data_IF_563367405959
#
_entry.id   IF_563367405959
#
_cell.length_a   1.000
_cell.length_b   1.000
_cell.length_c   1.000
_cell.angle_alpha   90.00
_cell.angle_beta   90.00
_cell.angle_gamma   90.00
#
_symmetry.space_group_name_H-M   'P 1'
#
loop_
_entity.id
_entity.type
_entity.pdbx_description
1 polymer ?
#
# COMPACT_ATOMS: atom_id res chain seq x y z
N UNK A 1 5.00 15.92 -18.91
CA UNK A 1 4.25 16.75 -17.96
C UNK A 1 3.27 15.69 -17.11
N UNK A 2 3.22 15.21 -15.92
CA UNK A 2 2.09 14.62 -15.72
C UNK A 2 1.11 15.39 -15.00
N UNK A 3 -0.33 15.18 -15.30
CA UNK A 3 -1.37 16.02 -14.84
C UNK A 3 -1.55 16.11 -13.56
N UNK A 4 -1.66 17.26 -13.37
CA UNK A 4 -1.83 17.07 -11.18
C UNK A 4 -3.36 16.21 -11.69
N UNK A 5 -3.39 15.54 -9.96
CA UNK A 5 -4.60 14.67 -9.88
C UNK A 5 -6.04 15.65 -9.41
N UNK A 6 -6.98 15.20 -9.94
CA UNK A 6 -8.18 16.48 -9.40
C UNK A 6 -8.68 16.00 -8.19
N UNK A 7 -8.05 16.58 -7.29
CA UNK A 7 -8.64 16.71 -5.69
C UNK A 7 -10.03 17.18 -5.15
N UNK A 8 -10.92 16.29 -4.94
CA UNK A 8 -12.33 17.54 -4.75
C UNK A 8 -11.94 17.77 -3.04
N UNK A 9 -12.57 19.31 -3.06
CA UNK A 9 -12.38 20.03 -1.93
C UNK A 9 -13.40 19.30 -0.93
N UNK A 10 -12.59 18.77 0.40
CA UNK A 10 -13.04 18.30 1.03
C UNK A 10 -13.15 18.94 2.68
N UNK A 11 -14.43 19.25 3.07
CA UNK A 11 -14.97 20.27 4.17
C UNK A 11 -14.81 19.40 5.46
N UNK A 12 -13.68 19.39 6.10
CA UNK A 12 -13.75 18.90 7.81
C UNK A 12 -14.54 19.81 8.90
N UNK A 13 -14.78 18.79 9.62
CA UNK A 13 -16.08 19.98 10.49
C UNK A 13 -15.65 18.90 11.59
N UNK A 14 -16.25 18.91 12.85
CA UNK A 14 -15.83 18.30 14.20
C UNK A 14 -16.42 16.90 14.78
N UNK A 15 -17.36 16.42 13.36
CA UNK A 15 -17.55 14.74 12.88
C UNK A 15 -16.59 14.06 12.89
N UNK A 16 -15.08 14.52 12.39
CA UNK A 16 -14.31 13.98 12.52
C UNK A 16 -13.33 13.53 13.37
N UNK A 17 -13.26 12.13 13.29
CA UNK A 17 -11.99 12.21 14.68
C UNK A 17 -10.68 13.04 14.48
N UNK A 18 -10.20 13.22 15.87
CA UNK A 18 -9.23 14.29 15.68
C UNK A 18 -9.24 15.44 15.82
N UNK A 19 -10.88 16.01 15.34
CA UNK A 19 -10.92 17.25 14.96
C UNK A 19 -11.85 18.32 16.18
N UNK A 20 -11.99 18.98 17.04
CA UNK A 20 -12.38 19.50 18.52
C UNK A 20 -13.90 19.76 17.62
N UNK A 21 -14.79 19.15 18.71
CA UNK A 21 -16.44 19.20 18.13
C UNK A 21 -17.00 20.38 17.83
N UNK A 22 -16.60 21.76 18.17
CA UNK A 22 -17.03 23.14 18.20
C UNK A 22 -16.41 23.90 16.85
N UNK A 23 -15.48 23.05 15.95
CA UNK A 23 -15.32 23.56 15.14
C UNK A 23 -15.66 23.85 13.76
N UNK A 24 -16.04 24.95 13.25
CA UNK A 24 -17.26 24.88 12.33
C UNK A 24 -16.34 24.47 10.85
N UNK A 25 -17.06 24.51 9.64
CA UNK A 25 -16.77 23.17 8.53
C UNK A 25 -15.69 24.44 7.95
N UNK A 26 -14.59 23.89 7.47
CA UNK A 26 -13.34 24.40 6.60
C UNK A 26 -12.62 23.46 5.56
N UNK A 27 -12.13 23.77 4.71
CA UNK A 27 -11.55 22.90 4.02
C UNK A 27 -10.10 22.35 4.18
N UNK A 28 -10.09 21.41 4.20
CA UNK A 28 -8.57 20.24 3.83
C UNK A 28 -7.60 21.14 3.85
N UNK A 29 -7.66 21.49 2.80
CA UNK A 29 -6.43 22.35 2.53
C UNK A 29 -6.18 23.50 2.79
N UNK A 30 -6.75 23.85 4.29
CA UNK A 30 -6.75 25.03 5.03
C UNK A 30 -6.39 24.50 6.52
N UNK A 31 -6.02 23.62 6.78
CA UNK A 31 -5.95 22.53 7.79
C UNK A 31 -4.60 23.52 8.84
N UNK A 32 -3.79 23.40 7.64
CA UNK A 32 -2.23 24.49 8.53
C UNK A 32 -2.48 25.81 9.28
N UNK A 33 -3.56 26.67 8.80
CA UNK A 33 -4.29 28.07 9.31
C UNK A 33 -4.70 27.72 10.42
N UNK A 34 -5.10 26.88 10.75
CA UNK A 34 -5.63 26.60 11.89
C UNK A 34 -4.23 26.14 13.39
N UNK A 35 -2.99 26.41 12.95
CA UNK A 35 -2.00 26.11 14.16
C UNK A 35 -2.26 25.07 15.45
N UNK A 36 -3.13 24.35 14.67
CA UNK A 36 -2.60 23.19 15.41
C UNK A 36 -1.51 22.34 15.96
N UNK A 37 -2.05 21.98 17.12
CA UNK A 37 -0.69 20.90 17.66
C UNK A 37 -0.82 20.02 18.35
N UNK A 38 -0.62 18.49 18.29
CA UNK A 38 -0.89 17.57 19.17
C UNK A 38 -0.88 17.27 20.32
N UNK A 39 0.32 17.78 20.68
CA UNK A 39 1.06 17.87 21.99
C UNK A 39 0.13 18.87 22.77
N UNK A 40 -0.12 19.86 22.57
CA UNK A 40 -1.09 21.17 22.91
C UNK A 40 -2.52 20.39 23.34
N UNK A 41 -2.90 19.39 22.39
CA UNK A 41 -4.33 18.92 23.23
C UNK A 41 -5.02 19.72 21.65
N UNK A 42 -4.75 20.67 21.12
CA UNK A 42 -5.56 21.06 20.12
C UNK A 42 -6.72 20.47 19.21
N UNK A 43 -6.35 18.92 19.58
CA UNK A 43 -7.17 17.93 18.81
C UNK A 43 -6.95 16.89 19.57
N UNK A 44 -8.53 15.92 19.05
CA UNK A 44 -9.28 15.41 20.25
C UNK A 44 -8.45 13.87 20.27
N UNK A 45 -8.88 13.01 20.76
CA UNK A 45 -7.97 11.42 20.62
C UNK A 45 -9.27 10.85 21.04
N UNK A 46 -9.01 9.62 20.09
CA UNK A 46 -7.73 8.94 19.50
C UNK A 46 -7.73 9.90 18.74
N UNK A 47 -6.48 9.83 18.17
CA UNK A 47 -5.75 10.84 16.70
C UNK A 47 -5.13 9.76 16.23
N UNK A 48 -5.54 9.44 14.75
CA UNK A 48 -4.11 9.23 14.12
C UNK A 48 -3.40 10.51 12.99
N UNK A 49 -2.22 10.16 13.21
CA UNK A 49 -1.32 11.38 12.39
C UNK A 49 -0.22 10.73 11.85
N UNK A 50 -0.18 11.47 10.17
CA UNK A 50 1.45 10.99 9.58
C UNK A 50 2.55 12.08 9.85
N UNK A 51 3.94 11.45 9.99
CA UNK A 51 4.51 12.19 10.13
C UNK A 51 5.43 12.33 8.79
N UNK A 52 5.79 13.65 8.28
CA UNK A 52 6.04 14.64 6.94
C UNK A 52 7.48 14.18 6.54
N UNK A 53 8.11 13.62 7.79
CA UNK A 53 9.50 13.60 7.74
C UNK A 53 9.90 12.00 7.55
N UNK A 54 8.92 11.37 8.34
CA UNK A 54 9.18 9.73 7.98
C UNK A 54 8.38 9.22 6.78
N UNK A 55 7.46 10.30 5.75
CA UNK A 55 7.26 9.84 4.39
C UNK A 55 8.12 10.27 3.88
N UNK A 56 8.90 11.44 3.58
CA UNK A 56 9.65 11.96 2.69
C UNK A 56 11.14 10.83 2.74
N UNK A 57 11.44 10.67 4.15
CA UNK A 57 12.19 9.35 4.26
C UNK A 57 12.06 8.55 3.48
N UNK A 58 10.67 7.74 3.50
CA UNK A 58 10.44 6.24 2.81
C UNK A 58 10.14 6.30 1.40
N UNK A 59 9.96 7.63 0.85
CA UNK A 59 9.49 8.25 -0.72
C UNK A 59 11.03 8.13 -1.09
N UNK A 60 12.30 8.31 -0.21
CA UNK A 60 13.44 8.82 -0.67
C UNK A 60 14.34 7.51 -0.91
N UNK A 61 13.76 6.65 0.35
CA UNK A 61 14.41 5.53 0.13
C UNK A 61 13.94 4.49 -0.89
N UNK A 62 12.60 4.26 -1.15
CA UNK A 62 12.15 3.40 -2.14
C UNK A 62 12.72 3.95 -3.37
N UNK A 63 13.29 5.30 -4.11
CA UNK A 63 13.08 6.21 -5.25
C UNK A 63 14.47 5.13 -5.32
N UNK A 64 15.48 5.25 -4.38
CA UNK A 64 16.58 5.07 -4.68
C UNK A 64 16.78 3.40 -4.92
N UNK A 65 16.35 2.68 -4.10
CA UNK A 65 15.98 1.13 -4.26
C UNK A 65 15.54 0.80 -5.78
N UNK A 66 14.74 1.72 -6.39
CA UNK A 66 14.27 1.53 -7.68
C UNK A 66 15.35 2.23 -8.60
N UNK A 67 15.83 3.01 -8.83
CA UNK A 67 17.27 4.02 -9.31
C UNK A 67 17.92 2.42 -9.51
N UNK A 68 18.30 1.83 -8.66
CA UNK A 68 19.43 0.73 -8.41
C UNK A 68 19.08 -0.69 -8.70
N UNK A 69 18.08 -1.31 -8.81
CA UNK A 69 17.36 -1.75 -9.33
C UNK A 69 16.80 -2.00 -10.97
N UNK A 70 16.49 -0.85 -11.42
CA UNK A 70 16.51 -0.62 -12.22
C UNK A 70 14.47 -1.12 -12.84
N UNK A 71 14.11 -0.51 -12.02
CA UNK A 71 12.49 -0.50 -11.74
C UNK A 71 11.76 0.26 -11.27
N UNK A 72 10.15 0.32 -11.93
CA UNK A 72 8.90 1.72 -11.63
C UNK A 72 8.54 0.80 -10.55
N UNK A 73 7.76 1.99 -9.86
CA UNK A 73 6.68 1.71 -8.88
C UNK A 73 5.54 1.76 -9.73
N UNK A 74 4.85 1.19 -9.09
CA UNK A 74 3.34 0.79 -9.61
C UNK A 74 2.72 0.58 -7.89
N UNK A 75 2.43 1.45 -7.41
CA UNK A 75 2.00 1.23 -5.36
C UNK A 75 0.53 1.01 -5.30
N UNK A 76 0.29 0.27 -4.73
CA UNK A 76 -1.04 -0.27 -4.23
C UNK A 76 -1.80 0.69 -3.71
N UNK A 77 -2.55 1.28 -4.42
CA UNK A 77 -3.37 2.60 -3.65
C UNK A 77 -4.51 2.13 -2.47
N UNK A 78 -4.64 0.71 -3.15
CA UNK A 78 -5.88 0.69 -1.59
C UNK A 78 -5.06 0.51 -0.35
N UNK A 79 -4.16 0.79 0.02
CA UNK A 79 -3.22 0.65 1.39
C UNK A 79 -3.93 2.33 1.64
N UNK A 80 -3.81 3.39 1.47
CA UNK A 80 -4.07 4.56 1.82
C UNK A 80 -5.62 5.23 1.30
N UNK A 81 -5.87 4.68 -0.32
CA UNK A 81 -7.37 5.30 -0.76
C UNK A 81 -7.25 6.91 -0.61
N UNK A 82 -6.03 7.55 -0.87
CA UNK A 82 -6.05 8.91 -0.37
C UNK A 82 -5.47 10.07 -1.66
N UNK A 83 -6.25 10.54 -2.26
CA UNK A 83 -5.94 11.37 -3.65
C UNK A 83 -4.19 12.37 -2.87
N UNK A 84 -4.15 12.88 -2.03
CA UNK A 84 -3.55 13.62 -1.52
C UNK A 84 -2.17 12.81 -1.60
N UNK A 85 -2.02 11.62 -0.74
CA UNK A 85 -1.19 10.91 -0.53
C UNK A 85 -1.00 10.24 -2.54
N UNK A 86 -1.42 9.73 -2.84
CA UNK A 86 -1.59 9.22 -4.34
C UNK A 86 -0.93 10.18 -5.26
N UNK A 87 -1.20 11.83 -4.46
CA UNK A 87 -0.57 12.83 -6.13
C UNK A 87 1.23 13.05 -5.21
N UNK A 88 1.26 12.73 -3.90
CA UNK A 88 2.36 12.47 -3.59
C UNK A 88 3.34 11.41 -4.08
N UNK A 89 2.49 10.17 -4.20
CA UNK A 89 3.35 9.33 -5.22
C UNK A 89 3.56 9.06 -6.46
N UNK A 90 2.64 9.83 -7.18
CA UNK A 90 2.91 10.30 -8.50
C UNK A 90 4.01 11.21 -8.88
N UNK A 91 3.90 12.38 -8.16
CA UNK A 91 4.91 13.71 -8.12
C UNK A 91 6.43 12.46 -7.96
N UNK A 92 6.49 12.01 -6.75
CA UNK A 92 7.43 11.13 -6.28
C UNK A 92 8.15 10.26 -7.59
N UNK A 93 7.68 9.86 -8.87
CA UNK A 93 8.01 8.99 -10.12
C UNK A 93 7.37 7.81 -10.08
N UNK A 94 6.04 7.54 -8.86
CA UNK A 94 5.62 6.59 -9.40
C UNK A 94 4.96 6.21 -11.27
N UNK A 95 5.23 5.10 -11.68
CA UNK A 95 4.82 4.98 -12.98
C UNK A 95 3.10 4.92 -13.24
N UNK A 96 2.65 4.44 -12.37
CA UNK A 96 0.91 4.28 -12.35
C UNK A 96 0.61 4.16 -10.55
N UNK A 97 -0.61 3.81 -10.57
CA UNK A 97 -1.49 3.03 -9.37
C UNK A 97 -1.96 1.54 -9.53
N UNK A 98 -1.93 0.38 -8.42
CA UNK A 98 -2.13 -0.58 -8.20
C UNK A 98 -3.64 -0.74 -7.64
N UNK A 99 -4.41 -1.13 -8.45
CA UNK A 99 -5.91 -1.40 -7.61
C UNK A 99 -6.27 -3.06 -7.37
N UNK A 100 -7.29 -3.41 -6.49
CA UNK A 100 -7.70 -4.62 -6.35
C UNK A 100 -8.84 -5.49 -6.91
N UNK A 101 -9.63 -3.93 -6.96
CA UNK A 101 -11.49 -3.88 -7.24
C UNK A 101 -11.72 -3.02 -8.12
N UNK A 102 -12.89 -2.92 -8.53
CA UNK A 102 -13.33 -2.11 -9.82
C UNK A 102 -13.89 -0.55 -8.57
N UNK A 103 -14.12 -0.75 -7.54
CA UNK A 103 -14.07 0.41 -6.19
C UNK A 103 -13.23 1.46 -6.56
N UNK A 104 -11.83 0.34 -6.36
CA UNK A 104 -11.01 1.47 -6.33
C UNK A 104 -10.35 2.09 -7.70
N UNK A 105 -10.63 1.27 -8.66
CA UNK A 105 -10.62 1.79 -9.96
C UNK A 105 -11.67 2.65 -10.08
N UNK A 106 -12.69 2.76 -10.00
CA UNK A 106 -13.58 4.41 -10.14
C UNK A 106 -13.23 5.30 -9.43
N UNK A 107 -12.66 5.26 -8.03
CA UNK A 107 -12.24 6.16 -7.23
C UNK A 107 -10.95 6.74 -7.58
N UNK A 108 -9.77 5.79 -8.40
CA UNK A 108 -9.08 6.52 -8.95
C UNK A 108 -8.86 7.24 -10.25
N UNK A 109 -10.05 6.91 -11.26
CA UNK A 109 -10.72 7.09 -12.12
C UNK A 109 -11.09 8.70 -11.64
N UNK A 110 -12.21 8.73 -10.80
CA UNK A 110 -12.51 10.47 -10.26
C UNK A 110 -11.62 11.32 -9.54
N UNK A 111 -10.26 10.87 -9.39
CA UNK A 111 -9.26 11.77 -9.50
C UNK A 111 -8.01 11.60 -10.67
N UNK A 112 -8.57 11.31 -11.65
CA UNK A 112 -7.92 11.19 -12.64
C UNK A 112 -6.98 10.91 -13.08
N UNK A 113 -6.38 9.69 -12.19
CA UNK A 113 -5.49 8.88 -12.57
C UNK A 113 -5.13 8.01 -13.84
N UNK A 114 -4.29 8.47 -14.49
CA UNK A 114 -3.99 7.96 -15.83
C UNK A 114 -3.70 6.57 -16.30
N UNK A 115 -2.74 6.01 -15.16
CA UNK A 115 -2.47 4.40 -15.14
C UNK A 115 -2.51 3.69 -14.16
N UNK A 116 -3.57 2.42 -14.71
CA UNK A 116 -3.89 1.85 -13.39
C UNK A 116 -3.47 0.48 -14.05
N UNK A 117 -2.75 -0.56 -12.83
CA UNK A 117 -2.36 -2.28 -12.93
C UNK A 117 -3.65 -2.37 -12.05
N UNK A 118 -4.50 -3.03 -12.72
CA UNK A 118 -5.44 -3.70 -11.95
C UNK A 118 -4.81 -4.92 -11.41
N UNK A 119 -4.29 -5.28 -10.14
CA UNK A 119 -3.95 -6.64 -10.04
C UNK A 119 -5.18 -7.60 -9.78
N UNK A 120 -5.72 -7.85 -10.13
CA UNK A 120 -6.69 -8.83 -10.02
C UNK A 120 -7.39 -9.21 -11.57
N UNK A 121 -7.87 -10.01 -11.62
CA UNK A 121 -9.09 -10.69 -11.92
C UNK A 121 -10.68 -10.06 -12.49
N UNK A 122 -10.78 -8.92 -13.74
CA UNK A 122 -11.58 -8.54 -14.45
C UNK A 122 -12.77 -9.51 -14.52
N UNK A 123 -14.08 -9.90 -13.88
CA UNK A 123 -15.19 -11.17 -14.76
C UNK A 123 -16.47 -10.37 -14.58
N UNK A 124 -16.89 -9.16 -13.81
CA UNK A 124 -18.18 -8.73 -13.96
C UNK A 124 -18.53 -7.89 -15.26
N UNK A 125 -19.60 -8.37 -16.20
CA UNK A 125 -19.83 -7.77 -17.03
C UNK A 125 -19.80 -6.07 -16.98
N UNK A 126 -20.73 -5.45 -15.98
CA UNK A 126 -20.55 -4.40 -15.87
C UNK A 126 -19.00 -3.73 -15.69
N UNK A 127 -18.55 -3.74 -14.66
CA UNK A 127 -16.88 -3.74 -14.37
C UNK A 127 -16.12 -3.53 -15.55
N UNK A 128 -16.29 -4.94 -16.56
CA UNK A 128 -15.68 -4.94 -18.51
C UNK A 128 -15.77 -3.49 -18.59
N UNK A 129 -17.28 -2.96 -18.71
CA UNK A 129 -17.91 -2.32 -19.75
C UNK A 129 -17.79 -0.70 -18.97
N UNK A 130 -17.59 -0.96 -17.59
CA UNK A 130 -17.34 0.49 -17.22
C UNK A 130 -15.47 0.87 -17.57
N UNK A 131 -14.51 -0.17 -17.62
CA UNK A 131 -13.13 -0.23 -18.23
C UNK A 131 -13.28 0.28 -19.36
N UNK A 132 -14.10 -0.47 -20.20
CA UNK A 132 -14.22 -0.40 -21.74
C UNK A 132 -14.67 1.06 -21.63
N UNK A 133 -15.28 1.32 -21.22
CA UNK A 133 -15.98 3.11 -21.87
C UNK A 133 -15.07 4.16 -21.24
N UNK A 134 -14.12 3.68 -19.96
CA UNK A 134 -13.42 5.03 -19.36
C UNK A 134 -11.84 4.56 -20.53
N UNK A 135 -11.83 3.77 -21.22
CA UNK A 135 -10.73 3.84 -22.41
C UNK A 135 -10.92 4.29 -23.79
N UNK A 136 -12.20 4.36 -23.68
CA UNK A 136 -12.57 4.97 -25.50
C UNK A 136 -12.99 6.57 -24.87
N UNK A 137 -13.56 6.92 -24.02
CA UNK A 137 -13.64 8.21 -23.43
C UNK A 137 -12.43 9.10 -23.47
N UNK A 138 -11.72 7.65 -23.11
CA UNK A 138 -10.16 8.91 -22.34
C UNK A 138 -8.70 8.48 -23.00
N UNK A 139 -8.58 9.06 -23.87
CA UNK A 139 -6.88 7.64 -24.55
C UNK A 139 -5.92 7.80 -23.83
N UNK A 140 -5.31 8.91 -23.06
CA UNK A 140 -4.81 8.87 -22.27
C UNK A 140 -4.32 7.96 -20.82
N UNK A 141 -5.67 7.65 -20.86
CA UNK A 141 -5.89 6.13 -19.86
C UNK A 141 -4.95 4.65 -20.44
N UNK A 142 -4.14 4.14 -19.12
CA UNK A 142 -3.53 3.49 -19.65
C UNK A 142 -3.99 2.08 -18.37
N UNK A 143 -4.44 1.17 -18.89
CA UNK A 143 -5.46 0.11 -18.09
C UNK A 143 -4.55 -1.21 -18.25
N UNK A 144 -3.95 -2.14 -17.08
CA UNK A 144 -4.03 -3.51 -17.70
C UNK A 144 -4.73 -4.10 -16.39
N UNK A 145 -5.19 -5.29 -16.90
CA UNK A 145 -5.50 -6.18 -15.74
C UNK A 145 -5.42 -7.76 -16.04
N UNK A 146 -5.73 -8.75 -14.87
CA UNK A 146 -4.70 -9.70 -15.13
C UNK A 146 -5.47 -11.19 -15.55
N UNK A 147 -5.27 -12.18 -16.31
CA UNK A 147 -5.85 -13.46 -16.66
C UNK A 147 -4.64 -14.48 -16.15
N UNK A 148 -5.68 -15.80 -16.33
CA UNK A 148 -4.88 -16.84 -15.89
C UNK A 148 -5.60 -17.85 -16.50
N UNK A 149 -6.80 -18.05 -16.96
CA UNK A 149 -7.24 -18.76 -17.72
C UNK A 149 -7.59 -18.59 -19.33
N UNK A 150 -7.92 -19.46 -19.60
CA UNK A 150 -9.31 -19.27 -21.07
C UNK A 150 -10.11 -18.58 -21.13
N UNK A 151 -10.61 -19.14 -20.26
CA UNK A 151 -11.90 -18.96 -19.78
C UNK A 151 -12.09 -17.35 -19.48
N UNK A 152 -11.57 -16.62 -18.74
CA UNK A 152 -11.20 -15.46 -18.35
C UNK A 152 -11.29 -14.72 -19.71
N UNK A 153 -10.09 -15.03 -20.51
CA UNK A 153 -10.00 -14.41 -21.91
C UNK A 153 -10.94 -14.04 -22.43
N UNK A 154 -11.65 -15.30 -22.85
CA UNK A 154 -13.13 -15.40 -23.57
C UNK A 154 -13.90 -14.51 -22.93
N UNK A 155 -14.32 -14.54 -21.88
CA UNK A 155 -15.15 -13.13 -20.92
C UNK A 155 -14.73 -11.81 -21.27
N UNK A 156 -13.54 -11.49 -21.25
CA UNK A 156 -12.56 -10.22 -21.20
C UNK A 156 -12.64 -9.83 -22.95
N UNK A 157 -12.18 -10.84 -24.10
CA UNK A 157 -12.89 -10.56 -25.16
C UNK A 157 -14.28 -10.22 -26.34
N UNK A 158 -15.18 -11.22 -24.87
CA UNK A 158 -16.59 -11.04 -25.52
C UNK A 158 -17.07 -9.58 -26.03
N UNK A 159 -16.84 -9.12 -24.29
CA UNK A 159 -17.07 -7.75 -23.76
C UNK A 159 -16.01 -6.70 -24.40
N UNK A 160 -14.86 -6.80 -24.63
CA UNK A 160 -14.15 -5.86 -25.45
C UNK A 160 -14.72 -5.48 -26.72
N UNK A 161 -15.31 -7.02 -27.58
CA UNK A 161 -15.61 -6.80 -29.21
C UNK A 161 -17.14 -6.05 -28.74
N UNK A 162 -18.04 -5.94 -28.21
CA UNK A 162 -19.50 -5.26 -27.55
C UNK A 162 -18.77 -3.89 -27.74
N UNK A 163 -18.06 -3.36 -26.69
CA UNK A 163 -17.84 -2.25 -26.76
C UNK A 163 -16.46 -1.62 -27.72
N UNK A 164 -16.12 -2.48 -28.39
CA UNK A 164 -15.29 -2.06 -30.08
C UNK A 164 -14.02 -1.36 -28.75
N UNK A 165 -13.08 -1.99 -27.92
CA UNK A 165 -12.05 -1.44 -26.82
C UNK A 165 -11.39 -2.75 -27.05
N UNK A 166 -9.56 -2.48 -27.02
CA UNK A 166 -8.51 -3.32 -26.79
C UNK A 166 -8.35 -3.20 -25.79
N UNK A 167 -8.19 -4.47 -24.97
CA UNK A 167 -7.86 -4.72 -23.74
C UNK A 167 -6.23 -4.73 -23.32
N UNK A 168 -5.65 -4.55 -22.19
CA UNK A 168 -4.42 -4.60 -21.84
C UNK A 168 -4.37 -5.65 -20.98
N UNK A 169 -3.12 -6.98 -21.07
CA UNK A 169 -4.10 -8.00 -20.03
C UNK A 169 -2.18 -8.43 -19.56
N UNK A 170 -2.03 -8.92 -18.79
CA UNK A 170 -1.00 -9.67 -18.25
C UNK A 170 -1.21 -11.24 -18.10
N UNK A 171 -0.76 -12.42 -18.01
CA UNK A 171 -0.60 -13.77 -17.43
C UNK A 171 0.11 -13.04 -16.05
N UNK A 172 -0.71 -13.85 -14.90
CA UNK A 172 -0.97 -14.24 -13.64
C UNK A 172 -0.19 -15.42 -13.40
N UNK A 173 1.19 -15.72 -12.93
CA UNK A 173 1.70 -16.51 -12.76
C UNK A 173 0.98 -16.80 -10.76
N UNK A 174 0.81 -18.06 -10.01
CA UNK A 174 0.31 -18.31 -9.44
C UNK A 174 1.32 -19.71 -8.99
N UNK A 175 1.12 -19.77 -7.48
CA UNK A 175 2.04 -21.13 -6.84
C UNK A 175 0.71 -22.22 -6.34
N UNK A 176 0.82 -23.62 -6.31
CA UNK A 176 -0.33 -24.70 -6.18
C UNK A 176 -0.33 -24.08 -4.73
N UNK A 177 -1.80 -24.57 -4.47
CA UNK A 177 -2.09 -24.61 -2.95
C UNK A 177 -2.57 -23.29 -2.61
N UNK A 178 -1.99 -21.87 -2.98
CA UNK A 178 -2.36 -20.79 -3.00
C UNK A 178 -3.24 -19.85 -3.85
N UNK A 179 -3.27 -18.72 -4.44
CA UNK A 179 -4.23 -17.57 -4.59
C UNK A 179 -4.77 -18.18 -6.08
N UNK A 180 -4.93 -17.12 -7.24
CA UNK A 180 -4.80 -17.03 -8.31
C UNK A 180 -3.82 -17.48 -9.32
N UNK A 181 -3.58 -17.53 -10.34
CA UNK A 181 -2.86 -17.54 -11.16
C UNK A 181 -2.92 -18.57 -12.15
N UNK A 182 -1.95 -19.10 -13.32
CA UNK A 182 -1.12 -20.76 -13.77
C UNK A 182 -0.84 -21.14 -12.97
N UNK A 183 -0.86 -22.38 -13.05
CA UNK A 183 0.22 -23.18 -12.12
C UNK A 183 1.59 -23.97 -13.29
N UNK A 184 0.88 -24.04 -14.10
CA UNK A 184 2.10 -24.87 -15.18
C UNK A 184 2.14 -24.23 -16.51
N UNK A 185 3.23 -24.01 -17.48
CA UNK A 185 4.19 -23.59 -18.32
C UNK A 185 2.57 -24.16 -19.74
N UNK A 186 2.23 -25.26 -19.27
CA UNK A 186 0.76 -25.40 -20.46
C UNK A 186 -0.39 -24.89 -19.82
N UNK A 187 -0.60 -24.34 -18.87
CA UNK A 187 -1.69 -23.84 -18.62
C UNK A 187 -1.76 -21.96 -19.36
N UNK A 188 -0.21 -21.82 -19.02
CA UNK A 188 -0.06 -20.54 -19.50
C UNK A 188 -0.67 -20.86 -20.90
N UNK A 189 0.62 -21.86 -21.53
CA UNK A 189 0.10 -21.72 -23.00
C UNK A 189 -1.55 -21.65 -23.83
N UNK A 190 -2.00 -22.35 -22.73
CA UNK A 190 -3.53 -22.22 -23.14
C UNK A 190 -3.96 -20.63 -23.06
N UNK A 191 -3.72 -20.23 -21.92
CA UNK A 191 -4.30 -18.95 -21.86
C UNK A 191 -3.32 -17.71 -23.57
N UNK A 192 -2.53 -17.69 -23.92
CA UNK A 192 -1.62 -17.43 -24.95
C UNK A 192 -2.55 -17.79 -25.97
N UNK A 193 -2.86 -19.39 -26.26
CA UNK A 193 -3.97 -19.55 -27.34
C UNK A 193 -5.13 -18.84 -27.35
N UNK A 194 -6.40 -18.55 -25.99
CA UNK A 194 -7.05 -17.60 -26.36
C UNK A 194 -6.93 -16.36 -26.91
N UNK A 195 -5.57 -15.57 -26.04
CA UNK A 195 -4.94 -14.41 -26.24
C UNK A 195 -4.77 -14.66 -28.05
N UNK A 196 -4.31 -15.68 -28.64
CA UNK A 196 -4.01 -15.19 -30.22
C UNK A 196 -5.68 -15.68 -31.03
N UNK A 197 -6.77 -15.88 -30.51
CA UNK A 197 -7.85 -16.24 -31.06
C UNK A 197 -8.70 -15.02 -30.67
N UNK A 198 -8.30 -14.10 -29.76
CA UNK A 198 -8.69 -12.67 -29.27
C UNK A 198 -8.23 -11.24 -29.87
N UNK A 199 -8.53 -10.93 -31.28
CA UNK A 199 -7.89 -10.11 -31.52
C UNK A 199 -7.90 -8.54 -30.48
N UNK A 200 -9.02 -8.52 -29.99
CA UNK A 200 -8.88 -7.60 -28.79
C UNK A 200 -8.21 -7.27 -28.02
N UNK A 201 -7.73 -8.67 -27.29
CA UNK A 201 -6.68 -8.34 -26.00
C UNK A 201 -5.15 -9.11 -26.44
N UNK A 202 -4.94 -7.36 -25.71
CA UNK A 202 -3.25 -7.47 -25.91
C UNK A 202 -2.62 -7.76 -24.88
N UNK A 203 -1.96 -9.29 -25.09
CA UNK A 203 -0.80 -9.43 -23.36
C UNK A 203 0.08 -8.27 -23.75
N UNK A 204 0.77 -7.91 -22.64
CA UNK A 204 1.85 -6.97 -22.36
C UNK A 204 2.65 -7.20 -21.41
N UNK A 205 2.10 -8.75 -20.96
CA UNK A 205 3.51 -9.01 -19.76
C UNK A 205 2.88 -10.19 -19.01
N UNK A 206 3.76 -10.44 -17.91
CA UNK A 206 3.60 -11.23 -17.09
C UNK A 206 3.35 -11.05 -15.61
N UNK A 207 3.07 -11.39 -14.83
CA UNK A 207 2.92 -11.41 -13.24
C UNK A 207 2.85 -11.92 -12.65
N UNK A 208 3.38 -11.62 -11.07
CA UNK A 208 3.26 -12.89 -9.66
C UNK A 208 2.91 -11.89 -8.72
N UNK A 209 2.77 -12.63 -7.66
CA UNK A 209 2.61 -12.03 -6.23
C UNK A 209 3.24 -13.58 -4.93
N UNK A 210 4.27 -12.91 -4.78
CA UNK A 210 5.17 -13.98 -3.81
C UNK A 210 4.70 -13.79 -2.47
N UNK A 211 4.16 -12.06 -1.57
CA UNK A 211 3.35 -12.19 -0.09
C UNK A 211 2.61 -12.89 0.29
N UNK A 212 2.23 -13.62 -0.18
CA UNK A 212 1.08 -14.81 0.10
C UNK A 212 2.14 -16.39 0.93
N UNK A 213 3.45 -16.21 0.31
CA UNK A 213 4.05 -17.28 0.11
C UNK A 213 4.17 -17.98 1.88
N UNK A 214 4.00 -19.10 2.61
CA UNK A 214 4.74 -19.40 3.58
C UNK A 214 5.61 -20.60 3.96
N UNK A 215 6.16 -20.77 4.93
CA UNK A 215 7.01 -21.59 5.17
C UNK A 215 7.35 -22.02 6.76
N UNK A 216 7.94 -23.27 6.95
CA UNK A 216 8.40 -23.21 8.32
C UNK A 216 9.47 -22.14 8.63
N UNK A 217 10.52 -21.68 7.80
CA UNK A 217 11.54 -20.57 7.94
C UNK A 217 11.60 -19.86 6.70
N UNK A 218 12.74 -18.96 7.33
CA UNK A 218 12.68 -17.71 6.15
C UNK A 218 13.61 -18.51 4.57
N UNK A 219 14.51 -19.83 5.05
CA UNK A 219 14.80 -19.95 3.53
C UNK A 219 13.94 -20.75 2.76
N UNK A 220 12.98 -21.49 3.12
CA UNK A 220 12.17 -22.72 2.57
C UNK A 220 11.28 -21.30 1.53
N UNK A 221 10.94 -19.84 2.69
CA UNK A 221 10.13 -19.24 1.75
C UNK A 221 10.79 -19.13 0.59
N UNK A 222 12.54 -18.49 1.02
CA UNK A 222 13.05 -17.97 -0.10
C UNK A 222 13.21 -18.33 -1.50
N UNK A 223 13.72 -19.86 -0.97
CA UNK A 223 13.40 -21.04 -2.09
C UNK A 223 11.98 -20.90 -2.99
N UNK A 224 10.80 -20.80 -2.17
CA UNK A 224 9.35 -21.35 -3.21
C UNK A 224 9.46 -19.70 -3.64
N UNK A 225 9.76 -18.70 -3.18
CA UNK A 225 9.78 -16.98 -3.74
C UNK A 225 10.79 -17.80 -5.30
N UNK A 226 12.22 -17.35 -4.96
CA UNK A 226 12.66 -18.32 -6.51
C UNK A 226 12.34 -19.27 -7.07
N UNK A 227 11.48 -20.22 -6.75
CA UNK A 227 10.64 -21.17 -7.49
C UNK A 227 9.80 -20.19 -8.82
N UNK A 228 9.06 -19.41 -7.60
CA UNK A 228 7.71 -18.92 -8.69
C UNK A 228 8.24 -17.82 -10.18
N UNK A 229 9.22 -17.07 -9.46
CA UNK A 229 10.45 -16.00 -10.13
C UNK A 229 10.81 -16.89 -11.51
N UNK A 230 11.67 -17.89 -11.16
CA UNK A 230 11.62 -19.38 -12.02
C UNK A 230 10.23 -19.71 -12.91
N UNK A 231 9.37 -19.56 -12.60
CA UNK A 231 8.30 -19.84 -13.40
C UNK A 231 7.62 -18.70 -14.27
N UNK A 232 7.69 -17.21 -13.85
CA UNK A 232 7.57 -16.42 -14.31
C UNK A 232 8.23 -16.21 -15.91
N UNK A 233 9.39 -16.36 -15.40
CA UNK A 233 10.64 -16.54 -16.14
C UNK A 233 10.30 -17.34 -17.55
N UNK A 234 9.89 -18.70 -17.49
CA UNK A 234 9.67 -19.90 -18.41
C UNK A 234 8.40 -19.18 -19.07
N UNK A 235 7.32 -18.86 -18.36
CA UNK A 235 5.91 -18.34 -19.04
C UNK A 235 6.59 -16.92 -20.50
N UNK A 236 7.05 -16.01 -19.67
CA UNK A 236 7.65 -14.93 -20.17
C UNK A 236 8.29 -15.10 -21.94
N UNK A 237 9.11 -16.09 -21.76
CA UNK A 237 10.59 -16.84 -22.39
C UNK A 237 9.52 -17.59 -23.91
N UNK A 238 8.45 -17.92 -23.08
CA UNK A 238 7.55 -19.18 -24.22
C UNK A 238 6.41 -17.75 -24.89
N UNK A 239 6.07 -17.03 -24.25
CA UNK A 239 4.86 -15.88 -24.74
C UNK A 239 6.20 -14.99 -26.03
N UNK A 240 6.79 -14.44 -25.65
CA UNK A 240 8.43 -13.97 -26.27
C UNK A 240 8.48 -15.12 -27.35
N UNK A 241 8.86 -16.53 -27.25
CA UNK A 241 9.00 -17.21 -28.38
C UNK A 241 7.76 -17.11 -29.25
N UNK A 242 6.60 -17.25 -29.07
CA UNK A 242 5.38 -17.22 -29.83
C UNK A 242 4.94 -15.95 -30.27
N UNK A 243 5.62 -14.48 -30.61
CA UNK A 243 5.63 -13.17 -31.10
C UNK A 243 4.28 -12.63 -29.65
N UNK A 244 4.36 -12.78 -29.00
CA UNK A 244 2.81 -12.20 -28.34
C UNK A 244 3.67 -10.15 -27.73
N UNK A 245 4.53 -10.40 -27.65
CA UNK A 245 5.58 -8.78 -27.12
C UNK A 245 5.60 -8.23 -28.36
N UNK A 246 4.92 -7.77 -29.07
CA UNK A 246 4.95 -6.67 -30.17
C UNK A 246 4.52 -4.68 -29.82
N UNK A 247 3.99 -4.60 -28.76
CA UNK A 247 3.82 -3.55 -28.53
C UNK A 247 4.52 -2.85 -27.48
N UNK A 248 5.57 -2.37 -27.35
CA UNK A 248 6.43 -1.88 -26.60
C UNK A 248 7.40 -2.49 -25.12
N UNK A 249 7.72 -1.84 -24.12
CA UNK A 249 8.15 -3.14 -23.54
C UNK A 249 7.45 -3.56 -22.55
N UNK A 250 7.76 -5.27 -22.41
CA UNK A 250 7.15 -6.57 -21.64
C UNK A 250 7.31 -6.07 -20.27
N UNK A 251 5.96 -5.98 -19.80
CA UNK A 251 5.76 -5.38 -18.32
C UNK A 251 6.47 -7.11 -17.71
N UNK A 252 7.06 -6.81 -16.71
CA UNK A 252 7.14 -8.10 -15.57
C UNK A 252 7.06 -7.31 -14.56
N UNK A 253 6.03 -7.78 -13.90
CA UNK A 253 5.74 -7.43 -12.50
C UNK A 253 5.59 -8.58 -11.35
N UNK A 254 5.82 -7.64 -9.79
CA UNK A 254 5.78 -8.33 -8.73
C UNK A 254 5.88 -7.83 -7.75
N UNK A 255 6.06 -7.85 -6.41
CA UNK A 255 6.97 -7.62 -5.34
C UNK A 255 5.70 -6.32 -4.60
N UNK A 256 5.34 -7.10 -3.53
CA UNK A 256 4.25 -6.80 -2.59
C UNK A 256 5.37 -6.22 -1.28
N UNK A 257 4.75 -5.87 -0.14
CA UNK A 257 5.30 -4.77 0.81
C UNK A 257 6.31 -5.66 1.83
N UNK A 258 6.60 -7.52 1.33
CA UNK A 258 7.99 -7.59 2.36
C UNK A 258 8.61 -8.24 1.03
N UNK A 259 8.67 -8.30 0.26
CA UNK A 259 9.88 -9.07 -0.88
C UNK A 259 10.26 -8.44 -1.93
N UNK A 260 10.11 -7.19 -1.89
CA UNK A 260 10.28 -6.57 -3.61
C UNK A 260 11.45 -6.40 -3.62
N UNK A 261 12.48 -6.89 -2.42
CA UNK A 261 13.66 -7.00 -3.40
C UNK A 261 14.43 -8.42 -4.26
N UNK A 262 13.69 -9.71 -3.80
CA UNK A 262 13.63 -10.88 -4.27
C UNK A 262 12.71 -10.30 -5.87
N UNK A 263 11.76 -9.82 -5.54
CA UNK A 263 10.69 -9.51 -7.03
C UNK A 263 11.72 -8.73 -7.75
N UNK A 264 12.30 -7.37 -7.14
CA UNK A 264 12.96 -6.81 -8.22
C UNK A 264 14.38 -7.50 -9.01
N UNK A 265 15.16 -8.48 -8.22
CA UNK A 265 15.86 -9.50 -8.77
C UNK A 265 14.95 -10.72 -9.30
N UNK A 266 14.23 -11.00 -8.97
CA UNK A 266 13.00 -12.05 -10.09
C UNK A 266 12.82 -11.75 -11.33
N UNK A 267 12.53 -10.51 -11.36
CA UNK A 267 11.93 -9.65 -12.70
C UNK A 267 13.05 -9.63 -13.58
N UNK A 268 13.67 -8.75 -13.03
CA UNK A 268 15.55 -8.77 -13.66
C UNK A 268 16.18 -9.88 -14.42
N UNK A 269 15.84 -10.82 -13.93
CA UNK A 269 16.57 -12.08 -14.31
C UNK A 269 16.80 -12.39 -15.54
N UNK A 270 14.78 -12.33 -16.17
CA UNK A 270 14.08 -12.99 -16.47
C UNK A 270 14.90 -12.53 -18.45
N UNK A 271 15.73 -13.29 -19.09
CA UNK A 271 16.55 -13.10 -19.84
C UNK A 271 15.48 -12.88 -21.50
N UNK A 272 14.44 -11.78 -21.50
CA UNK A 272 13.90 -11.69 -22.89
C UNK A 272 15.28 -10.44 -24.00
N UNK A 273 14.33 -10.79 -25.22
CA UNK A 273 15.17 -10.40 -26.47
C UNK A 273 14.55 -8.89 -26.56
N UNK A 274 12.92 -8.77 -26.23
CA UNK A 274 12.32 -7.54 -25.90
C UNK A 274 12.72 -6.76 -24.74
N UNK A 275 12.58 -5.40 -24.88
CA UNK A 275 12.89 -4.74 -23.86
C UNK A 275 11.68 -4.66 -23.03
N UNK A 276 11.88 -4.16 -21.79
CA UNK A 276 11.30 -4.73 -20.05
C UNK A 276 10.96 -3.69 -19.44
N UNK A 277 10.10 -3.90 -19.02
CA UNK A 277 9.92 -2.47 -17.54
C UNK A 277 9.16 -3.49 -16.17
N UNK A 278 10.44 -3.17 -15.50
CA UNK A 278 10.05 -3.88 -14.26
C UNK A 278 9.13 -3.20 -13.36
N UNK A 279 8.10 -4.11 -12.88
CA UNK A 279 7.08 -3.27 -12.11
C UNK A 279 7.14 -3.69 -10.70
N UNK A 280 7.67 -3.21 -9.88
CA UNK A 280 6.94 -3.55 -8.14
C UNK A 280 5.98 -2.57 -7.53
N UNK A 281 5.06 -2.86 -7.01
CA UNK A 281 3.84 -2.89 -6.27
C UNK A 281 3.63 -2.65 -4.57
N UNK A 282 4.60 -2.17 -4.16
CA UNK A 282 4.65 -2.40 -2.85
C UNK A 282 3.69 -1.18 -2.56
N UNK A 283 2.60 -0.85 -1.68
CA UNK A 283 1.44 -0.15 -1.24
C UNK A 283 2.38 0.72 -0.13
N UNK A 284 2.36 -0.50 0.71
CA UNK A 284 2.60 0.32 2.68
C UNK A 284 4.13 0.86 2.31
N UNK A 285 5.11 1.03 1.80
CA UNK A 285 6.67 1.47 1.40
C UNK A 285 6.62 3.31 2.16
N UNK A 286 5.52 3.63 1.53
CA UNK A 286 5.01 5.06 2.01
C UNK A 286 5.03 5.44 3.03
N UNK A 287 4.50 4.39 4.65
CA UNK A 287 4.17 4.64 5.64
C UNK A 287 4.83 3.96 6.49
N UNK A 288 5.13 2.52 5.62
CA UNK A 288 5.82 1.89 6.33
C UNK A 288 5.02 1.03 7.54
N UNK A 289 5.93 0.12 8.47
CA UNK A 289 4.96 -0.06 9.81
C UNK A 289 5.76 -0.23 11.15
N UNK A 290 5.17 -0.48 11.91
CA UNK A 290 6.17 -0.25 13.43
C UNK A 290 6.59 -2.05 13.88
N UNK A 291 6.07 -2.63 12.92
CA UNK A 291 6.67 -4.50 13.35
C UNK A 291 6.75 -5.31 12.13
N UNK A 292 5.65 -5.25 11.13
CA UNK A 292 5.68 -6.53 10.29
C UNK A 292 6.64 -5.92 9.16
N UNK A 293 6.62 -5.09 8.65
CA UNK A 293 7.61 -4.27 7.62
C UNK A 293 8.92 -4.09 8.30
N UNK A 294 8.79 -3.94 9.15
CA UNK A 294 10.40 -3.40 9.67
C UNK A 294 10.62 -4.84 9.64
N UNK A 295 10.53 -6.19 10.46
CA UNK A 295 11.01 -7.30 10.60
C UNK A 295 11.26 -8.03 9.04
N UNK A 296 10.32 -8.05 7.99
CA UNK A 296 10.96 -8.11 6.82
C UNK A 296 12.30 -7.08 6.16
N UNK A 297 12.25 -5.80 6.68
CA UNK A 297 12.76 -4.73 6.11
C UNK A 297 14.45 -5.26 6.51
N UNK A 298 14.61 -5.50 7.91
CA UNK A 298 15.74 -6.35 8.65
C UNK A 298 16.26 -7.51 7.85
N UNK A 299 15.57 -8.22 7.48
CA UNK A 299 15.59 -9.27 6.67
C UNK A 299 16.27 -9.57 5.11
N UNK A 300 15.40 -8.46 4.33
CA UNK A 300 15.87 -8.15 3.65
C UNK A 300 17.52 -7.19 3.60
N UNK A 301 17.81 -6.59 4.58
CA UNK A 301 19.38 -6.43 4.83
C UNK A 301 20.61 -7.33 4.96
N UNK A 302 19.94 -8.48 5.68
CA UNK A 302 20.94 -9.52 5.54
C UNK A 302 20.97 -10.48 4.61
N UNK A 303 19.77 -10.17 3.86
CA UNK A 303 20.10 -11.19 2.40
C UNK A 303 20.13 -10.57 1.40
N UNK A 304 20.22 -8.96 1.58
CA UNK A 304 20.60 -8.05 0.06
C UNK A 304 21.72 -6.89 0.70
N UNK A 305 23.16 -6.72 -0.20
CA UNK A 305 24.11 -6.28 -0.19
C UNK A 305 23.30 -4.60 -0.83
N UNK A 306 21.79 -4.52 -0.37
CA UNK A 306 21.09 -3.34 -0.77
C UNK A 306 21.69 -1.98 -0.42
N UNK A 307 22.27 -1.14 -1.25
CA UNK A 307 22.33 -0.04 -0.49
C UNK A 307 23.62 0.46 0.49
N UNK A 308 24.54 0.08 -0.40
CA UNK A 308 25.76 0.86 0.29
C UNK A 308 25.71 2.16 0.62
N UNK A 309 26.21 2.18 2.24
CA UNK A 309 26.05 3.41 3.31
C UNK A 309 24.84 4.19 3.61
N UNK A 310 24.53 4.52 4.46
CA UNK A 310 23.35 4.59 5.16
C UNK A 310 22.62 5.60 4.68
N UNK A 311 21.62 4.86 4.02
CA UNK A 311 20.47 5.73 3.96
C UNK A 311 19.82 5.37 4.90
N UNK A 312 19.50 6.25 5.71
CA UNK A 312 18.73 6.09 7.15
C UNK A 312 17.38 4.99 6.11
N UNK A 313 16.98 4.09 7.21
CA UNK A 313 16.14 3.31 6.96
C UNK A 313 14.64 3.88 6.68
N UNK A 314 13.86 2.84 6.04
CA UNK A 314 12.05 3.52 6.50
C UNK A 314 11.92 3.41 7.51
N UNK A 315 10.47 4.19 7.79
CA UNK A 315 9.99 4.32 9.56
C UNK A 315 8.97 4.42 9.49
N UNK A 316 8.38 3.84 10.26
CA UNK A 316 7.04 4.24 10.73
C UNK A 316 6.14 5.50 10.16
N UNK A 317 5.83 5.73 9.84
CA UNK A 317 5.06 7.06 9.23
C UNK A 317 3.89 7.44 10.25
N UNK A 318 3.20 6.39 10.46
CA UNK A 318 1.45 6.59 11.33
C UNK A 318 1.89 6.69 12.69
N UNK A 319 1.37 7.47 13.32
CA UNK A 319 1.61 7.23 14.42
C UNK A 319 -0.14 7.46 15.29
N UNK A 320 -0.53 6.69 15.96
CA UNK A 320 -1.70 6.69 16.87
C UNK A 320 -1.80 7.24 18.37
N UNK A 321 -2.42 8.13 18.65
CA UNK A 321 -2.42 9.52 20.15
C UNK A 321 -3.38 9.24 20.16
N UNK A 322 -3.40 8.67 21.54
CA UNK A 322 -4.40 8.41 22.99
C UNK A 322 -4.01 8.55 23.60
N UNK A 323 -5.60 9.22 24.95
CA UNK A 323 -4.87 9.15 26.56
C UNK A 323 -5.28 7.83 27.41
N UNK A 324 -4.51 8.22 28.10
CA UNK A 324 -4.59 6.82 29.25
C UNK A 324 -5.81 7.75 29.99
N UNK A 325 -7.07 6.77 30.07
CA UNK A 325 -7.95 7.04 31.29
C UNK A 325 -8.37 6.47 32.08
N UNK A 326 -7.50 5.75 32.49
CA UNK A 326 -8.07 4.37 33.65
C UNK A 326 -6.68 3.37 34.05
N UNK A 327 -6.24 3.66 35.37
CA UNK A 327 -5.28 2.86 35.65
C UNK A 327 -6.47 1.86 37.11
N UNK A 328 -6.84 1.16 36.92
CA UNK A 328 -8.07 0.99 38.38
C UNK A 328 -6.92 -0.08 38.68
N UNK A 329 -5.43 -0.89 38.46
CA UNK A 329 -5.07 -1.69 39.11
C UNK A 329 -3.50 -1.73 38.88
N UNK A 330 -2.43 -2.06 39.85
CA UNK A 330 -1.32 -2.24 40.09
C UNK A 330 -1.03 -2.76 38.76
N UNK A 331 -0.35 -2.64 37.53
CA UNK A 331 0.42 -3.07 36.37
C UNK A 331 -0.51 -3.44 35.55
N UNK A 332 -2.13 -2.80 35.67
CA UNK A 332 -2.95 -2.33 33.88
C UNK A 332 -3.53 -0.93 33.97
N UNK A 333 -3.28 -0.57 32.84
CA UNK A 333 -4.21 0.83 32.45
C UNK A 333 -4.38 0.62 31.26
N UNK A 334 -5.15 1.30 30.57
CA UNK A 334 -6.38 1.71 29.61
C UNK A 334 -6.15 2.74 28.85
N UNK A 335 -6.02 3.28 27.66
CA UNK A 335 -5.80 4.09 26.46
C UNK A 335 -7.33 4.35 25.96
N UNK A 336 -7.50 5.25 25.85
CA UNK A 336 -9.12 5.73 24.32
C UNK A 336 -8.89 5.58 23.14
N UNK A 337 -8.23 4.01 23.10
CA UNK A 337 -8.07 3.76 21.91
C UNK A 337 -8.24 2.46 21.50
N UNK A 338 -8.93 1.75 20.65
CA UNK A 338 -9.33 0.33 20.22
C UNK A 338 -9.47 -0.29 18.87
N UNK A 339 -9.98 -1.53 18.74
CA UNK A 339 -10.27 -1.98 17.03
C UNK A 339 -10.88 -1.05 15.98
N UNK A 340 -11.64 0.24 16.48
CA UNK A 340 -12.38 1.24 15.94
C UNK A 340 -11.03 1.87 15.06
N UNK A 341 -9.85 2.00 15.94
CA UNK A 341 -8.93 3.16 15.50
C UNK A 341 -7.46 2.52 14.88
N UNK A 342 -7.38 1.27 15.42
CA UNK A 342 -5.90 0.37 14.73
C UNK A 342 -6.01 -0.91 14.09
N UNK A 343 -5.36 -1.08 13.25
CA UNK A 343 -5.32 -2.98 12.79
C UNK A 343 -4.46 -3.43 14.09
N UNK A 344 -5.17 -4.39 13.68
CA UNK A 344 -4.86 -5.32 14.66
C UNK A 344 -5.30 -6.93 14.25
N UNK A 345 -5.05 -6.98 13.00
CA UNK A 345 -5.22 -8.53 12.10
C UNK A 345 -4.08 -8.68 11.79
N UNK A 346 -2.84 -8.87 11.68
CA UNK A 346 -1.55 -9.13 12.34
C UNK A 346 -0.84 -9.14 13.33
N UNK A 347 -0.61 -8.09 14.35
CA UNK A 347 0.17 -7.85 15.57
C UNK A 347 -0.99 -6.62 15.96
N UNK A 348 -1.21 -6.50 17.03
CA UNK A 348 -1.57 -5.51 18.47
C UNK A 348 -0.84 -4.23 18.12
N UNK A 349 -1.35 -2.89 18.17
CA UNK A 349 -0.37 -2.13 18.25
C UNK A 349 1.11 -1.71 19.01
N UNK A 350 2.04 -1.28 19.02
CA UNK A 350 2.67 -1.25 19.56
C UNK A 350 3.05 0.22 20.26
N UNK A 351 2.99 0.16 21.88
CA UNK A 351 3.25 1.08 22.76
C UNK A 351 4.65 1.72 22.26
N UNK A 352 5.02 3.31 21.69
CA UNK A 352 6.13 3.97 21.40
C UNK A 352 6.80 4.67 22.18
N UNK A 353 6.05 5.57 22.72
CA UNK A 353 6.11 7.12 23.26
C UNK A 353 4.66 7.36 24.49
N UNK A 354 5.49 8.34 25.23
CA UNK A 354 4.27 8.65 25.66
C UNK A 354 4.83 10.33 26.29
N UNK A 355 3.48 11.65 26.92
CA UNK A 355 3.98 12.29 26.42
C UNK A 355 2.74 13.17 27.54
N UNK A 356 3.29 13.71 28.91
CA UNK A 356 2.96 14.41 29.78
C UNK A 356 2.54 15.96 29.50
N UNK A 357 1.23 16.63 29.46
CA UNK A 357 1.20 17.94 28.99
C UNK A 357 1.57 18.46 30.54
N UNK A 358 2.17 19.79 30.09
CA UNK A 358 2.40 20.56 30.85
C UNK A 358 3.95 19.63 31.49
N UNK A 359 4.46 19.17 31.72
CA UNK A 359 5.76 18.49 32.26
C UNK A 359 6.84 18.68 31.20
N UNK A 360 6.40 17.53 30.17
CA UNK A 360 6.90 17.42 28.78
C UNK A 360 7.29 18.18 27.81
N UNK A 361 8.70 18.69 27.33
CA UNK A 361 9.01 19.35 25.67
C UNK A 361 8.58 18.69 24.41
N UNK A 362 8.66 17.21 25.04
CA UNK A 362 8.95 16.13 23.47
C UNK A 362 8.12 15.30 24.08
N UNK A 363 7.71 14.05 23.30
CA UNK A 363 7.38 12.77 23.81
C UNK A 363 8.73 12.09 23.99
N UNK A 364 8.47 10.98 25.05
CA UNK A 364 9.70 10.09 25.56
C UNK A 364 9.22 8.47 25.04
N UNK A 365 10.27 8.15 24.77
CA UNK A 365 10.13 6.42 24.71
C UNK A 365 9.56 5.51 25.59
N UNK A 366 9.21 5.22 25.77
CA UNK A 366 8.56 4.45 26.64
C UNK A 366 8.75 2.72 26.50
N UNK A 367 9.40 2.06 27.62
CA UNK A 367 10.07 0.90 27.60
C UNK A 367 9.19 0.15 28.34
N UNK A 368 9.19 -1.54 28.59
CA UNK A 368 8.66 -2.59 29.04
C UNK A 368 6.77 -2.01 29.33
N UNK A 369 6.22 -1.52 28.12
CA UNK A 369 4.91 -1.35 27.94
C UNK A 369 4.07 -1.86 26.88
N UNK A 370 3.45 -2.92 27.37
CA UNK A 370 2.65 -3.41 26.01
C UNK A 370 1.45 -3.40 25.96
N UNK A 371 0.84 -3.65 24.73
CA UNK A 371 -0.60 -3.46 24.15
C UNK A 371 -1.17 -5.12 24.54
N UNK A 372 -1.68 -5.52 25.35
CA UNK A 372 -1.97 -7.15 25.19
C UNK A 372 -3.93 -7.60 24.95
N UNK A 373 -4.47 -6.19 24.56
CA UNK A 373 -6.09 -6.57 24.34
C UNK A 373 -6.40 -5.24 23.53
N UNK A 374 -7.60 -5.21 22.45
CA UNK A 374 -8.12 -4.31 22.20
C UNK A 374 -9.69 -4.61 22.23
N UNK A 375 -10.36 -4.04 22.97
CA UNK A 375 -11.86 -3.57 22.79
C UNK A 375 -12.35 -2.51 21.62
N UNK A 376 -13.33 -2.33 21.31
CA UNK A 376 -13.98 -1.58 19.85
C UNK A 376 -13.42 0.22 20.79
N UNK A 377 -13.17 0.32 21.96
CA UNK A 377 -12.72 1.90 22.09
C UNK A 377 -11.65 1.37 23.35
N UNK A 378 -10.76 0.62 23.90
CA UNK A 378 -10.09 0.43 24.91
C UNK A 378 -9.09 -0.68 24.33
N UNK A 379 -7.86 0.31 24.86
CA UNK A 379 -6.73 -0.60 24.33
C UNK A 379 -6.15 -1.14 26.02
N UNK A 380 -6.04 -2.41 26.58
CA UNK A 380 -5.38 -3.14 27.47
C UNK A 380 -3.99 -2.67 27.72
N UNK A 381 -3.69 -2.01 28.92
CA UNK A 381 -1.96 -2.17 28.52
C UNK A 381 -1.25 -2.66 29.63
N UNK A 382 -0.49 -3.60 29.75
CA UNK A 382 0.53 -3.80 30.59
C UNK A 382 1.32 -3.01 30.94
N UNK A 383 1.82 -2.94 31.93
CA UNK A 383 3.08 -1.92 32.83
C UNK A 383 3.74 -2.44 33.53
N UNK A 384 4.77 -1.72 33.46
CA UNK A 384 5.79 -2.16 34.93
C UNK A 384 5.75 -1.84 36.09
N UNK A 385 6.13 -2.51 37.51
CA UNK A 385 5.59 -1.31 38.52
C UNK A 385 6.49 -0.18 38.68
N UNK A 386 7.32 0.08 38.02
CA UNK A 386 7.76 1.65 37.73
C UNK A 386 7.51 2.36 36.92
N UNK A 387 6.20 2.09 36.57
CA UNK A 387 5.27 2.95 35.27
C UNK A 387 5.24 4.17 35.84
N UNK A 388 5.69 5.40 34.94
CA UNK A 388 5.52 6.66 34.99
C UNK A 388 4.19 7.27 34.32
N UNK A 389 3.57 6.39 34.16
CA UNK A 389 2.35 7.01 33.87
C UNK A 389 1.25 7.17 34.49
N UNK A 390 -0.06 7.81 34.26
CA UNK A 390 -0.69 8.55 35.02
C UNK A 390 -1.84 8.83 34.04
N UNK A 391 -3.19 8.79 34.68
CA UNK A 391 -4.19 9.26 33.92
C UNK A 391 -3.99 10.72 33.37
N UNK A 392 -4.48 11.24 32.20
CA UNK A 392 -4.39 11.96 31.66
C UNK A 392 -2.98 12.16 30.45
N UNK A 393 -2.17 11.00 30.75
CA UNK A 393 -1.49 11.07 29.92
C UNK A 393 -1.59 10.63 28.17
N UNK A 394 -0.95 11.43 27.58
CA UNK A 394 -0.78 10.93 25.96
C UNK A 394 0.10 9.75 25.49
N UNK A 395 -0.41 8.71 24.91
CA UNK A 395 0.62 8.03 24.38
C UNK A 395 0.38 7.54 23.30
N UNK A 396 1.41 7.22 22.15
CA UNK A 396 1.40 7.01 20.89
C UNK A 396 1.83 5.64 20.58
N UNK A 397 1.43 5.07 19.70
CA UNK A 397 0.95 3.87 19.40
C UNK A 397 1.62 3.57 17.75
N UNK A 398 2.70 2.82 17.66
CA UNK A 398 2.78 2.79 16.21
C UNK A 398 1.56 1.11 15.72
N UNK A 399 1.52 1.00 14.41
CA UNK A 399 0.65 -0.10 14.01
C UNK A 399 1.30 -1.18 12.99
N UNK A 400 1.00 -2.63 12.66
CA UNK A 400 1.30 -3.55 12.13
C UNK A 400 0.71 -3.40 10.37
N UNK A 401 -0.39 -2.94 10.33
CA UNK A 401 -1.15 -3.13 9.20
C UNK A 401 -1.66 -2.02 8.79
N UNK A 402 -0.92 -0.74 7.80
CA UNK A 402 -1.11 0.42 7.29
C UNK A 402 -2.65 0.37 6.87
N UNK A 403 -2.87 -0.56 5.68
CA UNK A 403 -4.36 -0.65 4.51
C UNK A 403 -5.76 -0.89 5.85
N UNK A 404 -5.54 -1.24 6.92
CA UNK A 404 -6.62 -1.78 7.67
C UNK A 404 -6.62 -0.61 8.88
N UNK A 405 -5.82 0.03 8.54
CA UNK A 405 -5.25 1.09 9.47
C UNK A 405 -6.20 2.28 9.16
N UNK A 406 -5.65 2.88 7.80
CA UNK A 406 -6.31 4.20 6.51
C UNK A 406 -8.18 3.83 6.75
N UNK A 407 -8.25 2.37 6.71
CA UNK A 407 -9.72 2.13 6.47
C UNK A 407 -10.71 2.52 7.47
N UNK A 408 -10.09 3.24 8.72
CA UNK A 408 -11.11 2.98 10.01
C UNK A 408 -11.06 5.03 10.22
N UNK A 409 -9.91 5.97 9.34
CA UNK A 409 -10.27 7.21 9.25
C UNK A 409 -10.29 7.58 7.92
N UNK A 410 -11.09 8.71 8.41
CA UNK A 410 -11.72 9.12 7.16
C UNK A 410 -10.72 10.52 7.10
N UNK A 411 -10.44 11.16 7.93
CA UNK A 411 -9.25 12.03 7.93
C UNK A 411 -8.21 12.24 8.59
N UNK A 412 -6.81 11.91 8.19
CA UNK A 412 -5.96 12.17 9.35
C UNK A 412 -4.58 13.70 8.69
N UNK A 413 -4.55 13.76 10.15
CA UNK A 413 -3.37 15.10 9.68
C UNK A 413 -2.16 14.88 9.50
N UNK A 414 -1.46 15.47 9.06
CA UNK A 414 0.44 15.60 8.65
C UNK A 414 0.56 16.53 9.30
N UNK A 415 1.75 15.43 10.27
CA UNK A 415 2.25 16.76 11.25
C UNK A 415 3.76 16.38 11.25
N UNK A 416 4.66 18.14 11.38
CA UNK A 416 6.24 18.02 11.23
C UNK A 416 6.94 17.76 12.53
N UNK A 417 7.96 17.60 13.02
CA UNK A 417 8.83 16.85 14.51
C UNK A 417 8.38 17.62 15.13
N UNK A 418 7.81 18.76 15.45
CA UNK A 418 6.98 19.30 16.94
C UNK A 418 5.42 18.94 17.16
N UNK A 419 5.35 18.24 15.74
CA UNK A 419 4.30 17.51 15.80
C UNK A 419 2.97 18.84 15.91
N UNK A 420 3.22 19.91 15.56
CA UNK A 420 2.40 20.65 14.57
C UNK A 420 1.84 20.32 13.10
N UNK A 421 0.37 20.26 13.05
CA UNK A 421 0.00 20.05 11.94
C UNK A 421 -0.47 20.65 10.53
N UNK A 422 0.73 20.43 10.03
CA UNK A 422 1.35 21.35 8.61
C UNK A 422 0.03 20.79 6.92
N UNK A 423 -0.49 19.67 7.68
CA UNK A 423 -1.50 19.67 5.82
C UNK A 423 -2.19 18.52 6.47
N UNK A 424 -3.17 17.89 5.92
CA UNK A 424 -3.81 16.75 5.94
C UNK A 424 -4.29 15.83 4.87
N UNK A 425 -4.84 14.78 4.89
CA UNK A 425 -5.35 14.40 3.76
C UNK A 425 -6.63 13.80 4.56
N UNK A 426 -7.20 12.99 3.43
CA UNK A 426 -8.76 12.38 3.09
C UNK A 426 -8.79 10.54 2.60
N UNK A 427 -9.42 9.78 3.07
CA UNK A 427 -9.52 8.65 2.70
C UNK A 427 -10.74 8.23 2.03
N UNK A 428 -11.17 7.43 0.96
CA UNK A 428 -11.68 7.50 0.01
C UNK A 428 -12.44 5.88 -0.08
N UNK A 429 -12.33 5.15 1.17
CA UNK A 429 -13.17 3.53 1.31
C UNK A 429 -14.44 3.27 1.27
#
# INVERSE_FOLDING_TARGET
>A
MRHPLSIPEVMLNGCYKGIPGHTPPFPLDKISDRNWNILKGDMTFPCAVLRSSALERNQMWMKRFLEQEDAVLCPHGKTTMSPELFSLQLKGGAWGLTAATIQQIQTYRAFDVQRILHANQLVGMAEIDYVCKELNENPSFDFYTLVDSPALVRILSDRAEINQTNLQVLIEVGQAGARTGVRSIDQAKAVCDAIAESPRIKLRGIETYEGIIQGPNDEEIETAIEALYSTLSQVAIMAESRGFFNQGPVILSGGGSAYYDMAARGVAAVPLQTERLHVIRSGCYLTHDAKWLDDYFQRMQIRTEVVGEPLNPPQEAIELWANIHSIPESGRCFATLGKRDASHDIHLPALKKWFRPGEHSQPTKLDGHKIVALNDQHAYIDMPANSPLAIGDMVAMGISHPCTTFDKWRFMPIVDDDYSVIAGISTWF
#
